data_IF_617785578382
#
_entry.id   IF_617785578382
#
_cell.length_a   1.000
_cell.length_b   1.000
_cell.length_c   1.000
_cell.angle_alpha   90.00
_cell.angle_beta   90.00
_cell.angle_gamma   90.00
#
_symmetry.space_group_name_H-M   'P 1'
#
loop_
_entity.id
_entity.type
_entity.pdbx_description
1 polymer ?
#
# COMPACT_ATOMS: atom_id res chain seq x y z
N UNK A 1 -1.94 20.22 -33.72
CA UNK A 1 -1.63 19.99 -31.83
C UNK A 1 -3.36 20.05 -31.00
N UNK A 2 -3.39 18.60 -30.74
CA UNK A 2 -4.31 17.90 -29.82
C UNK A 2 -4.43 16.52 -29.71
N UNK A 3 -4.00 15.74 -30.49
CA UNK A 3 -4.16 14.21 -30.34
C UNK A 3 -2.40 13.90 -29.30
N UNK A 4 -1.75 14.28 -29.25
CA UNK A 4 -0.78 13.67 -28.02
C UNK A 4 -0.66 14.29 -26.64
N UNK A 5 -1.75 15.28 -26.54
CA UNK A 5 -2.01 15.84 -25.36
C UNK A 5 -2.82 14.87 -25.00
N UNK A 6 -3.90 15.03 -25.65
CA UNK A 6 -5.07 14.22 -25.16
C UNK A 6 -4.94 12.66 -24.79
N UNK A 7 -3.56 11.96 -25.76
CA UNK A 7 -3.23 10.94 -25.19
C UNK A 7 -2.26 10.59 -23.79
N UNK A 8 -1.75 11.53 -23.82
CA UNK A 8 -0.95 11.78 -22.60
C UNK A 8 -1.84 12.15 -21.38
N UNK A 9 -2.91 12.70 -21.47
CA UNK A 9 -3.96 12.96 -20.57
C UNK A 9 -4.91 11.72 -20.04
N UNK A 10 -5.12 10.89 -21.52
CA UNK A 10 -5.21 9.45 -20.36
C UNK A 10 -4.83 8.40 -20.47
N UNK A 11 -3.46 8.51 -20.61
CA UNK A 11 -2.56 7.34 -19.58
C UNK A 11 -2.47 7.96 -18.67
N UNK A 12 -1.94 9.40 -18.10
CA UNK A 12 -1.98 9.60 -16.75
C UNK A 12 -2.85 9.56 -16.24
N UNK A 13 -4.54 9.80 -16.79
CA UNK A 13 -5.27 8.72 -15.72
C UNK A 13 -5.53 7.59 -15.36
N UNK A 14 -5.19 6.67 -16.54
CA UNK A 14 -5.17 5.12 -16.62
C UNK A 14 -4.11 4.85 -15.25
N UNK A 15 -2.82 5.63 -15.18
CA UNK A 15 -1.64 5.32 -13.96
C UNK A 15 -2.41 5.56 -12.93
N UNK A 16 -2.85 7.03 -12.82
CA UNK A 16 -3.86 7.25 -11.57
C UNK A 16 -5.01 6.18 -11.02
N UNK A 17 -5.69 5.71 -11.82
CA UNK A 17 -6.48 4.80 -11.44
C UNK A 17 -6.03 3.59 -11.33
N UNK A 18 -4.24 2.93 -11.87
CA UNK A 18 -3.97 1.61 -11.44
C UNK A 18 -3.14 1.99 -10.01
N UNK A 19 -2.50 3.28 -9.93
CA UNK A 19 -1.98 3.77 -8.51
C UNK A 19 -2.87 3.70 -7.32
N UNK A 20 -4.34 3.86 -8.18
CA UNK A 20 -5.00 3.50 -6.60
C UNK A 20 -5.48 2.21 -6.31
N UNK A 21 -5.57 1.63 -7.10
CA UNK A 21 -5.94 -0.09 -7.27
C UNK A 21 -4.74 -0.67 -6.53
N UNK A 22 -3.31 -0.37 -6.66
CA UNK A 22 -2.49 -0.64 -6.06
C UNK A 22 -2.71 -0.27 -4.64
N UNK A 23 -2.61 0.54 -3.79
CA UNK A 23 -2.59 1.19 -2.83
C UNK A 23 -3.86 0.52 -2.19
N UNK A 24 -4.77 0.18 -2.76
CA UNK A 24 -6.06 -0.40 -1.99
C UNK A 24 -5.36 -1.86 -1.89
N UNK A 25 -4.84 -2.51 -2.99
CA UNK A 25 -4.55 -4.23 -2.65
C UNK A 25 -3.06 -3.84 -1.40
N UNK A 26 -2.54 -3.13 -1.74
CA UNK A 26 -1.31 -3.04 -0.21
C UNK A 26 -2.25 -2.51 1.12
N UNK A 27 -3.04 -2.13 1.50
CA UNK A 27 -4.12 -1.97 2.54
C UNK A 27 -4.39 -3.21 2.50
N UNK A 28 -4.77 -3.94 1.78
CA UNK A 28 -5.65 -5.56 1.60
C UNK A 28 -4.43 -6.29 2.34
N UNK A 29 -2.85 -6.08 1.89
CA UNK A 29 -2.35 -6.98 2.18
C UNK A 29 -2.03 -6.89 3.88
N UNK A 30 -1.82 -5.95 4.20
CA UNK A 30 -1.49 -5.28 5.28
C UNK A 30 -2.66 -6.22 6.35
N UNK A 31 -3.84 -5.72 6.20
CA UNK A 31 -4.77 -6.85 7.21
C UNK A 31 -4.81 -8.44 6.89
N UNK A 32 -4.35 -8.75 5.51
CA UNK A 32 -4.11 -10.65 5.39
C UNK A 32 -3.02 -10.14 6.39
N UNK A 33 -2.28 -9.93 6.49
CA UNK A 33 -0.83 -10.65 7.57
C UNK A 33 -0.96 -10.38 8.91
N UNK A 34 -1.65 -8.90 8.94
CA UNK A 34 -1.94 -9.35 10.71
C UNK A 34 -3.04 -10.35 10.90
N UNK A 35 -3.84 -10.87 10.35
CA UNK A 35 -4.78 -11.92 10.27
C UNK A 35 -3.99 -13.36 9.81
N UNK A 36 -2.77 -13.36 8.98
CA UNK A 36 -1.83 -14.91 8.95
C UNK A 36 -1.07 -14.92 10.48
N UNK A 37 -1.11 -13.15 10.84
CA UNK A 37 -0.29 -13.23 12.64
C UNK A 37 -0.97 -14.14 13.88
N UNK A 38 -2.41 -13.58 13.80
CA UNK A 38 -3.15 -13.87 14.52
C UNK A 38 -3.49 -15.62 14.65
N UNK A 39 -3.36 -16.12 13.04
CA UNK A 39 -3.65 -17.54 13.09
C UNK A 39 -2.40 -18.17 13.54
N UNK A 40 -1.34 -17.44 13.28
CA UNK A 40 -0.52 -18.18 13.76
C UNK A 40 0.17 -18.66 15.11
N UNK A 41 -0.67 -17.31 16.02
CA UNK A 41 -0.51 -17.35 17.27
C UNK A 41 -1.40 -18.46 17.75
N UNK A 42 -2.39 -18.69 17.13
CA UNK A 42 -3.52 -20.45 17.57
C UNK A 42 -2.77 -21.27 17.48
N UNK A 43 -2.27 -21.69 16.47
CA UNK A 43 -1.49 -23.02 15.49
C UNK A 43 -0.41 -23.50 16.20
N UNK A 44 0.64 -22.05 16.76
CA UNK A 44 2.20 -22.61 17.04
C UNK A 44 2.12 -22.25 18.18
N UNK A 45 2.36 -22.93 19.18
CA UNK A 45 2.67 -22.66 20.79
C UNK A 45 3.18 -21.51 21.08
N UNK A 46 4.33 -21.85 20.77
CA UNK A 46 6.06 -20.87 20.45
C UNK A 46 5.80 -19.36 19.83
N UNK A 47 4.18 -19.00 19.16
CA UNK A 47 4.54 -18.18 18.20
C UNK A 47 3.66 -16.83 19.27
N UNK A 48 4.17 -16.17 19.35
CA UNK A 48 3.75 -14.53 19.71
C UNK A 48 3.41 -13.54 18.99
N UNK A 49 1.56 -13.23 18.64
CA UNK A 49 1.43 -12.37 17.94
C UNK A 49 1.96 -11.10 17.94
N UNK A 50 2.38 -9.93 17.49
CA UNK A 50 3.35 -8.88 17.30
C UNK A 50 2.38 -7.89 17.91
N UNK A 51 1.15 -8.47 17.20
CA UNK A 51 -0.18 -7.18 17.71
C UNK A 51 -1.37 -7.51 18.73
N UNK A 52 -2.15 -6.80 19.31
CA UNK A 52 -3.44 -7.60 19.78
C UNK A 52 -4.20 -8.14 18.61
N UNK A 53 -4.86 -8.96 18.88
CA UNK A 53 -5.79 -9.65 17.76
C UNK A 53 -7.01 -8.17 17.64
N UNK A 54 -6.76 -8.23 15.83
CA UNK A 54 -8.35 -7.21 15.73
C UNK A 54 -9.34 -8.52 15.48
N UNK A 55 -10.08 -8.49 15.81
CA UNK A 55 -11.49 -9.06 15.64
C UNK A 55 -12.72 -7.79 14.69
N UNK A 56 -12.23 -7.85 13.17
CA UNK A 56 -13.83 -6.84 12.70
C UNK A 56 -14.55 -7.38 12.17
N UNK A 57 -15.60 -6.52 12.37
CA UNK A 57 -16.36 -7.44 11.19
C UNK A 57 -16.09 -6.83 9.79
N UNK A 58 -17.00 -7.71 8.68
CA UNK A 58 -16.33 -7.20 7.25
C UNK A 58 -16.30 -5.68 6.80
N UNK A 59 -17.65 -4.84 7.44
CA UNK A 59 -17.40 -3.41 7.34
C UNK A 59 -16.65 -2.72 8.16
N UNK A 60 -16.25 -3.17 9.13
CA UNK A 60 -15.21 -2.61 9.82
C UNK A 60 -13.81 -2.47 9.73
N UNK A 61 -13.36 -4.01 8.67
CA UNK A 61 -12.14 -3.87 7.94
C UNK A 61 -12.04 -2.76 6.72
N UNK A 62 -13.04 -3.01 6.05
CA UNK A 62 -13.37 -1.80 5.08
C UNK A 62 -13.16 -0.51 5.34
N UNK A 63 -13.74 0.35 6.54
CA UNK A 63 -13.62 1.10 6.84
C UNK A 63 -12.28 1.43 7.05
N UNK A 64 -11.64 0.44 7.99
CA UNK A 64 -10.29 0.82 8.28
C UNK A 64 -9.27 0.97 6.82
N UNK A 65 -9.57 -0.02 6.00
CA UNK A 65 -8.62 -0.20 5.06
C UNK A 65 -8.72 1.23 4.28
N UNK A 66 -9.62 2.02 4.36
CA UNK A 66 -10.44 3.46 4.06
C UNK A 66 -9.34 4.22 4.91
N UNK A 67 -9.64 3.96 5.81
CA UNK A 67 -9.11 5.46 7.11
C UNK A 67 -7.37 5.05 7.13
N UNK A 68 -6.85 3.76 6.70
CA UNK A 68 -5.08 3.64 6.08
C UNK A 68 -5.33 4.52 5.28
N UNK A 69 -5.98 4.46 4.16
CA UNK A 69 -5.39 5.21 2.61
C UNK A 69 -5.81 6.75 2.76
N UNK A 70 -6.57 6.91 3.87
CA UNK A 70 -6.86 8.51 3.84
C UNK A 70 -5.70 8.76 4.83
N UNK A 71 -5.01 7.97 5.85
CA UNK A 71 -3.93 8.61 6.49
C UNK A 71 -2.55 8.67 5.88
N UNK A 72 -2.20 7.83 4.86
CA UNK A 72 -1.59 7.99 3.70
C UNK A 72 -1.27 9.00 2.81
N UNK A 73 -2.57 8.99 2.46
CA UNK A 73 -2.92 10.75 1.76
C UNK A 73 -2.44 11.85 2.15
N UNK A 74 -2.75 12.16 3.69
CA UNK A 74 -1.91 12.90 4.34
C UNK A 74 -0.74 12.90 4.64
N UNK A 75 -0.33 12.08 4.36
CA UNK A 75 1.34 12.04 4.90
C UNK A 75 1.93 12.54 3.50
N UNK A 76 1.33 12.34 2.22
CA UNK A 76 1.95 12.80 0.81
C UNK A 76 2.01 13.73 0.81
N UNK A 77 1.39 14.56 1.44
CA UNK A 77 2.13 15.90 1.65
C UNK A 77 3.13 16.59 2.21
N UNK A 78 3.93 15.62 2.67
CA UNK A 78 5.08 15.12 2.68
C UNK A 78 6.03 14.26 1.99
N UNK A 79 6.65 14.91 0.22
CA UNK A 79 7.27 14.01 -0.68
C UNK A 79 7.46 12.56 0.25
N UNK A 80 6.91 11.53 -0.70
CA UNK A 80 7.18 10.17 -0.24
C UNK A 80 8.68 10.21 -1.03
N UNK A 81 9.58 9.53 0.01
CA UNK A 81 10.70 9.06 -0.35
C UNK A 81 11.45 8.46 -1.15
N UNK A 82 10.36 7.75 -2.15
CA UNK A 82 10.24 6.28 -2.91
C UNK A 82 9.17 6.80 -3.80
N UNK A 83 9.75 7.20 -4.88
CA UNK A 83 9.06 7.68 -5.68
C UNK A 83 9.09 6.75 -7.37
N UNK A 84 7.76 6.19 -7.36
CA UNK A 84 7.99 4.98 -8.45
C UNK A 84 8.48 5.56 -9.80
N UNK A 85 9.35 4.88 -10.78
CA UNK A 85 9.92 6.21 -11.52
C UNK A 85 10.78 6.79 -11.83
N UNK A 86 11.38 7.07 -10.53
CA UNK A 86 12.41 7.70 -10.35
C UNK A 86 13.45 6.34 -10.30
N UNK A 87 14.65 6.92 -11.34
CA UNK A 87 16.15 5.70 -11.56
C UNK A 87 16.37 5.81 -9.88
N UNK A 88 16.52 6.95 -9.39
CA UNK A 88 17.48 7.30 -7.98
C UNK A 88 17.14 6.23 -7.17
N UNK A 89 15.73 5.47 -7.40
CA UNK A 89 14.87 4.74 -5.98
C UNK A 89 15.63 3.33 -5.97
N UNK A 90 16.51 3.03 -7.48
CA UNK A 90 16.84 1.74 -7.65
C UNK A 90 18.28 1.52 -8.06
N UNK A 91 18.94 2.57 -7.61
CA UNK A 91 20.35 3.12 -7.81
C UNK A 91 21.30 2.51 -6.32
N UNK A 92 20.40 2.54 -5.18
CA UNK A 92 21.41 2.60 -3.62
C UNK A 92 21.83 1.14 -3.84
N UNK A 93 21.32 -0.01 -4.72
CA UNK A 93 21.75 -1.32 -5.32
C UNK A 93 23.14 -2.08 -5.38
N UNK A 94 24.03 -1.21 -5.95
CA UNK A 94 25.36 -1.03 -6.15
C UNK A 94 26.30 -0.25 -5.66
N UNK A 95 26.29 -0.07 -4.34
CA UNK A 95 27.45 0.07 -3.27
C UNK A 95 28.01 -1.26 -3.29
N UNK A 96 28.95 -1.68 -3.78
CA UNK A 96 29.88 -2.48 -3.10
C UNK A 96 30.49 -1.96 -1.55
N UNK A 97 30.39 -2.69 -1.04
CA UNK A 97 31.27 -2.85 0.08
C UNK A 97 31.13 -3.66 0.77
#
# INVERSE_FOLDING_TARGET
MNDDTFALERQAEALEAIATELRYQNAVFCELLESMDDLAARVDDHHHAEHEPRNRSGRALQRDIQDRLFERDRVDDEHPQFRWGSPENWQDGDRDE
#
